data_IF_470438319095
#
_entry.id   IF_470438319095
#
_cell.length_a   1.000
_cell.length_b   1.000
_cell.length_c   1.000
_cell.angle_alpha   90.00
_cell.angle_beta   90.00
_cell.angle_gamma   90.00
#
_symmetry.space_group_name_H-M   'P 1'
#
loop_
_entity.id
_entity.type
_entity.pdbx_description
1 polymer ?
#
# COMPACT_ATOMS: atom_id res chain seq x y z
N UNK A 1 -12.96 22.06 -19.55
CA UNK A 1 -11.97 20.94 -19.62
C UNK A 1 -11.94 19.58 -18.97
N UNK A 2 -11.04 18.63 -19.36
CA UNK A 2 -11.12 17.28 -17.99
C UNK A 2 -9.57 17.36 -17.79
N UNK A 3 -9.76 17.59 -16.60
CA UNK A 3 -8.01 16.90 -15.97
C UNK A 3 -7.22 16.47 -16.50
N UNK A 4 -6.30 16.26 -16.64
CA UNK A 4 -5.54 16.05 -17.15
C UNK A 4 -3.87 15.74 -16.23
N UNK A 5 -3.74 14.11 -16.01
CA UNK A 5 -2.71 14.03 -15.33
C UNK A 5 -1.87 13.35 -15.89
N UNK A 6 -0.47 13.41 -15.86
CA UNK A 6 0.68 13.16 -15.84
C UNK A 6 1.82 12.23 -14.27
N UNK A 7 1.64 10.69 -14.56
CA UNK A 7 1.93 9.78 -13.21
C UNK A 7 3.40 9.33 -13.85
N UNK A 8 4.22 9.39 -13.23
CA UNK A 8 5.78 9.35 -13.48
C UNK A 8 6.64 8.21 -12.73
N UNK A 9 7.07 7.72 -13.25
CA UNK A 9 7.24 6.18 -12.38
C UNK A 9 9.01 6.26 -13.05
N UNK A 10 10.18 6.68 -12.06
CA UNK A 10 10.99 6.90 -12.48
C UNK A 10 12.35 5.44 -12.07
N UNK A 11 11.32 4.41 -11.53
CA UNK A 11 12.48 3.04 -11.46
C UNK A 11 12.58 2.71 -12.81
N UNK A 12 13.32 2.20 -13.58
CA UNK A 12 13.44 1.65 -14.84
C UNK A 12 12.87 0.20 -14.73
N UNK A 13 11.88 -0.61 -15.40
CA UNK A 13 11.73 -1.67 -15.78
C UNK A 13 12.66 -2.68 -16.27
N UNK A 14 12.48 -4.39 -15.54
CA UNK A 14 13.71 -4.80 -15.94
C UNK A 14 13.89 -5.17 -17.39
N UNK A 15 15.21 -5.48 -17.70
CA UNK A 15 15.57 -5.56 -19.20
C UNK A 15 14.84 -6.92 -19.69
N UNK A 16 14.44 -6.56 -21.04
CA UNK A 16 13.63 -7.75 -21.82
C UNK A 16 12.68 -8.18 -21.33
N UNK A 17 11.47 -7.62 -20.39
CA UNK A 17 10.66 -7.83 -20.63
C UNK A 17 9.29 -6.83 -22.15
N UNK A 18 8.19 -7.46 -21.88
CA UNK A 18 7.24 -6.87 -23.02
C UNK A 18 6.72 -5.90 -21.85
N UNK A 19 5.85 -5.34 -22.37
CA UNK A 19 4.56 -4.35 -22.03
C UNK A 19 3.57 -5.18 -20.81
N UNK A 20 3.16 -6.52 -21.33
CA UNK A 20 2.11 -7.46 -20.93
C UNK A 20 3.00 -8.05 -19.51
N UNK A 21 3.83 -8.07 -19.97
CA UNK A 21 4.93 -9.44 -18.88
C UNK A 21 5.10 -7.77 -17.26
N UNK A 22 5.67 -6.47 -17.61
CA UNK A 22 5.57 -5.16 -16.83
C UNK A 22 4.28 -4.92 -15.92
N UNK A 23 3.30 -5.04 -16.95
CA UNK A 23 2.08 -5.29 -16.23
C UNK A 23 1.36 -6.75 -15.21
N UNK A 24 1.74 -7.50 -16.08
CA UNK A 24 2.05 -8.64 -14.86
C UNK A 24 2.68 -8.48 -14.01
N UNK A 25 3.92 -8.60 -13.57
CA UNK A 25 4.59 -8.32 -12.76
C UNK A 25 4.57 -7.00 -11.92
N UNK A 26 4.49 -5.89 -12.03
CA UNK A 26 4.22 -4.89 -11.43
C UNK A 26 2.60 -4.00 -11.58
N UNK A 27 1.55 -4.61 -11.01
CA UNK A 27 0.25 -4.24 -11.15
C UNK A 27 0.14 -3.15 -10.85
N UNK A 28 0.94 -2.60 -9.66
CA UNK A 28 0.57 -1.52 -9.36
C UNK A 28 0.55 -0.43 -10.00
N UNK A 29 1.75 -0.40 -10.80
CA UNK A 29 1.47 0.19 -12.11
C UNK A 29 0.32 0.99 -12.99
N UNK A 30 -0.30 0.20 -13.11
CA UNK A 30 -1.82 0.47 -13.86
C UNK A 30 -2.95 0.64 -12.90
N UNK A 31 -3.03 -0.28 -11.75
CA UNK A 31 -3.91 0.01 -10.86
C UNK A 31 -4.30 1.38 -10.22
N UNK A 32 -3.68 2.04 -9.91
CA UNK A 32 -3.89 3.65 -9.50
C UNK A 32 -4.27 4.49 -10.67
N UNK A 33 -3.33 4.04 -11.66
CA UNK A 33 -3.47 4.73 -12.88
C UNK A 33 -5.17 5.09 -13.62
N UNK A 34 -5.33 3.38 -13.63
CA UNK A 34 -6.70 3.42 -14.02
C UNK A 34 -7.78 3.63 -12.98
N UNK A 35 -7.69 3.74 -11.80
CA UNK A 35 -8.60 3.99 -10.61
C UNK A 35 -8.55 5.26 -10.68
N UNK A 36 -7.99 6.22 -11.27
CA UNK A 36 -8.12 8.18 -11.41
C UNK A 36 -8.51 8.19 -12.60
N UNK A 37 -8.33 7.09 -14.02
CA UNK A 37 -9.01 7.45 -15.40
C UNK A 37 -10.38 6.71 -14.91
N UNK A 38 -10.54 5.89 -14.41
CA UNK A 38 -12.04 5.87 -13.95
C UNK A 38 -13.32 6.86 -12.87
N UNK A 39 -12.62 7.88 -12.12
CA UNK A 39 -12.57 8.91 -11.57
C UNK A 39 -13.13 10.08 -12.57
N UNK A 40 -12.91 9.89 -13.72
CA UNK A 40 -13.52 10.73 -14.63
C UNK A 40 -11.46 11.59 -15.16
N UNK A 41 -10.68 11.40 -14.86
CA UNK A 41 -9.38 12.09 -15.09
C UNK A 41 -8.53 11.57 -16.34
N UNK A 42 -8.00 12.10 -17.26
CA UNK A 42 -7.57 12.28 -18.47
C UNK A 42 -6.25 11.58 -18.23
N UNK A 43 -5.48 10.33 -17.57
CA UNK A 43 -4.18 9.55 -17.00
C UNK A 43 -2.87 9.49 -18.24
N UNK A 44 -1.69 9.72 -18.25
CA UNK A 44 -1.03 9.30 -19.22
C UNK A 44 0.07 8.93 -17.89
N UNK A 45 0.60 7.57 -18.25
CA UNK A 45 1.78 7.20 -17.51
C UNK A 45 2.99 7.30 -18.35
N UNK A 46 3.90 7.85 -17.44
CA UNK A 46 5.52 7.86 -17.74
C UNK A 46 6.48 7.19 -17.24
N UNK A 47 6.35 5.93 -17.89
CA UNK A 47 7.58 4.54 -17.19
C UNK A 47 8.67 4.43 -17.91
N UNK A 48 10.02 4.83 -16.53
CA UNK A 48 11.35 4.83 -17.41
C UNK A 48 11.69 2.81 -17.65
N UNK A 49 11.72 3.04 -18.78
CA UNK A 49 12.17 1.73 -19.23
C UNK A 49 13.04 1.04 -20.25
N UNK A 50 13.90 0.08 -20.64
CA UNK A 50 14.57 0.08 -22.20
C UNK A 50 13.71 0.32 -23.20
N UNK A 51 12.33 -0.19 -23.07
CA UNK A 51 11.31 -0.10 -24.41
C UNK A 51 11.09 1.44 -24.76
N UNK A 52 10.78 1.42 -25.89
CA UNK A 52 10.35 2.89 -26.47
C UNK A 52 9.11 2.27 -27.07
N UNK A 53 8.43 2.88 -26.12
CA UNK A 53 6.62 2.06 -26.70
C UNK A 53 5.18 3.25 -26.02
N UNK A 54 4.61 3.16 -26.91
CA UNK A 54 3.06 3.80 -26.52
C UNK A 54 2.16 3.06 -26.94
N UNK A 55 1.25 3.14 -25.47
CA UNK A 55 -0.50 1.93 -25.77
C UNK A 55 -1.17 2.81 -24.77
N UNK A 56 -2.24 2.29 -25.27
CA UNK A 56 -3.75 2.43 -24.23
C UNK A 56 -4.04 1.43 -24.07
N UNK A 57 -4.65 1.31 -22.37
CA UNK A 57 -5.02 0.54 -21.63
C UNK A 57 -5.96 0.92 -21.05
N UNK A 58 -7.01 0.65 -20.34
CA UNK A 58 -8.28 0.98 -19.77
C UNK A 58 -8.54 2.21 -19.29
N UNK A 59 -8.43 3.12 -20.93
CA UNK A 59 -8.30 4.24 -20.79
C UNK A 59 -7.31 5.39 -20.97
N UNK A 60 -6.22 4.75 -20.32
CA UNK A 60 -4.57 5.25 -19.53
C UNK A 60 -3.86 5.68 -20.75
N UNK A 61 -3.25 6.32 -21.23
CA UNK A 61 -1.98 6.64 -21.98
C UNK A 61 -0.78 6.15 -21.81
N UNK A 62 -0.30 4.93 -21.68
CA UNK A 62 1.13 4.40 -21.78
C UNK A 62 2.06 4.92 -22.12
N UNK A 63 3.27 5.73 -21.58
CA UNK A 63 4.02 5.75 -22.35
C UNK A 63 5.93 4.95 -21.99
N UNK A 64 6.31 4.28 -22.51
CA UNK A 64 7.20 3.53 -21.99
C UNK A 64 8.67 4.15 -22.96
N UNK A 65 9.29 4.69 -21.84
CA UNK A 65 10.32 5.82 -22.47
C UNK A 65 11.72 5.54 -21.97
N UNK A 66 12.76 5.17 -22.53
CA UNK A 66 14.23 4.93 -22.59
C UNK A 66 15.06 6.45 -21.86
N UNK A 67 15.20 6.55 -20.44
CA UNK A 67 15.76 7.38 -20.07
C UNK A 67 17.14 6.89 -19.64
N UNK A 68 17.82 5.77 -19.67
CA UNK A 68 19.09 4.89 -19.88
C UNK A 68 20.33 5.76 -19.59
N UNK A 69 21.51 5.59 -20.27
CA UNK A 69 23.08 6.60 -19.31
C UNK A 69 22.54 7.78 -19.83
N UNK A 70 21.84 8.40 -19.91
CA UNK A 70 21.83 9.94 -20.31
C UNK A 70 21.86 10.79 -19.14
N UNK A 71 22.50 11.55 -18.97
CA UNK A 71 22.71 12.54 -18.09
C UNK A 71 21.50 13.50 -17.19
N UNK A 72 21.41 13.85 -16.18
CA UNK A 72 20.21 14.25 -15.02
C UNK A 72 19.37 15.35 -15.98
N UNK A 73 20.28 16.41 -16.42
CA UNK A 73 19.52 17.30 -17.42
C UNK A 73 18.88 16.66 -18.55
N UNK A 74 19.47 15.85 -19.37
CA UNK A 74 18.96 15.15 -20.63
C UNK A 74 17.56 14.65 -20.11
N UNK A 75 17.72 13.60 -19.03
CA UNK A 75 16.45 13.00 -18.36
C UNK A 75 15.73 14.32 -18.21
N UNK A 76 15.13 15.46 -17.60
CA UNK A 76 14.42 16.36 -17.25
C UNK A 76 14.05 17.06 -18.48
N UNK A 77 14.85 16.97 -19.83
CA UNK A 77 14.54 17.69 -21.19
C UNK A 77 13.76 16.50 -21.69
N UNK A 78 14.25 15.51 -21.81
CA UNK A 78 13.23 14.90 -22.49
C UNK A 78 11.61 14.15 -21.76
N UNK A 79 11.79 14.34 -20.25
CA UNK A 79 10.58 13.94 -19.77
C UNK A 79 9.86 15.26 -19.49
N UNK A 80 9.70 16.69 -19.93
CA UNK A 80 9.41 17.86 -19.63
C UNK A 80 9.19 18.55 -21.28
N UNK A 81 9.76 17.60 -22.35
CA UNK A 81 9.22 17.06 -23.89
C UNK A 81 8.10 16.72 -23.74
N UNK A 82 8.12 15.04 -23.06
CA UNK A 82 7.00 14.12 -23.35
C UNK A 82 5.66 14.89 -22.19
N UNK A 83 6.15 15.56 -21.11
CA UNK A 83 4.73 16.07 -20.40
C UNK A 83 4.16 17.33 -20.88
N UNK A 84 5.11 17.67 -22.20
CA UNK A 84 4.12 19.45 -22.81
C UNK A 84 3.52 18.39 -24.05
N UNK A 85 4.02 17.72 -24.49
CA UNK A 85 2.95 16.67 -25.67
C UNK A 85 1.76 16.22 -24.71
N UNK A 86 2.22 15.87 -23.31
CA UNK A 86 0.59 15.19 -22.79
C UNK A 86 -0.23 16.29 -22.78
N UNK A 87 0.38 17.66 -22.32
CA UNK A 87 -0.45 18.50 -21.79
C UNK A 87 -1.10 18.54 -20.90
N UNK A 88 0.10 17.98 -19.65
CA UNK A 88 -0.15 17.75 -18.57
C UNK A 88 -0.75 19.26 -17.21
N UNK A 89 -1.87 19.12 -16.61
CA UNK A 89 -2.24 20.02 -15.71
C UNK A 89 -1.67 19.67 -14.20
N UNK A 90 -0.79 18.46 -13.98
CA UNK A 90 -0.66 18.38 -13.11
C UNK A 90 0.47 17.04 -13.21
N UNK A 91 1.72 16.88 -13.09
CA UNK A 91 2.71 16.15 -12.97
C UNK A 91 2.66 15.08 -11.63
N UNK A 92 2.19 14.02 -11.16
CA UNK A 92 2.37 13.00 -10.38
C UNK A 92 4.07 11.90 -10.11
N UNK A 93 4.69 12.60 -9.68
CA UNK A 93 5.77 11.52 -9.39
C UNK A 93 5.75 10.81 -8.19
N UNK A 94 6.01 9.19 -8.67
CA UNK A 94 6.09 7.75 -7.99
C UNK A 94 7.36 8.47 -7.11
N UNK A 95 7.57 8.46 -5.89
CA UNK A 95 9.14 8.03 -4.93
C UNK A 95 9.64 9.04 -4.43
N UNK A 96 9.50 9.40 -3.52
CA UNK A 96 10.23 10.74 -2.71
C UNK A 96 11.49 11.02 -3.34
N UNK A 97 12.38 9.83 -3.26
CA UNK A 97 14.18 9.88 -3.47
C UNK A 97 13.83 10.70 -5.19
N UNK A 98 12.81 10.89 -5.99
CA UNK A 98 12.80 11.27 -7.12
C UNK A 98 12.62 12.78 -6.84
N UNK A 99 12.59 13.85 -5.79
CA UNK A 99 12.49 15.18 -5.40
C UNK A 99 13.56 15.97 -6.21
N UNK A 100 14.93 15.26 -6.57
CA UNK A 100 15.73 15.91 -7.47
C UNK A 100 15.52 16.29 -9.13
N UNK A 101 14.51 14.88 -9.07
CA UNK A 101 14.02 15.16 -10.64
C UNK A 101 12.86 16.01 -10.54
N UNK A 102 11.84 15.55 -10.07
CA UNK A 102 10.86 16.55 -9.77
C UNK A 102 11.20 18.42 -9.90
N UNK A 103 12.29 18.79 -9.05
CA UNK A 103 12.51 19.88 -8.85
C UNK A 103 13.23 20.79 -10.29
N UNK A 104 14.11 19.50 -11.07
CA UNK A 104 14.63 19.67 -12.31
C UNK A 104 13.59 20.23 -13.83
N UNK A 105 12.22 18.63 -13.25
CA UNK A 105 10.98 19.16 -14.08
C UNK A 105 10.46 20.73 -13.84
N UNK A 106 10.31 21.33 -12.33
CA UNK A 106 9.73 22.14 -11.71
C UNK A 106 10.14 23.37 -12.85
N UNK A 107 11.46 23.73 -12.60
CA UNK A 107 12.07 24.92 -13.40
C UNK A 107 11.98 24.74 -15.17
N UNK A 108 11.60 23.42 -15.46
CA UNK A 108 11.34 23.37 -16.84
C UNK A 108 9.75 23.73 -17.54
N UNK A 109 9.10 23.59 -16.53
CA UNK A 109 7.29 23.15 -16.18
C UNK A 109 6.84 24.48 -14.90
N UNK A 110 7.33 25.70 -15.29
CA UNK A 110 7.34 26.46 -13.88
C UNK A 110 5.82 26.18 -13.99
N UNK A 111 4.71 26.23 -14.75
CA UNK A 111 3.30 26.41 -14.40
C UNK A 111 2.47 25.17 -14.49
N UNK A 112 3.38 23.99 -14.25
CA UNK A 112 2.96 22.46 -14.01
C UNK A 112 2.82 22.36 -12.57
N UNK A 113 1.97 22.30 -11.59
CA UNK A 113 2.14 21.80 -9.91
C UNK A 113 2.58 19.99 -9.97
N UNK A 114 3.80 19.92 -9.45
CA UNK A 114 4.32 18.63 -9.45
C UNK A 114 3.47 17.86 -7.72
N UNK A 115 3.47 16.75 -7.40
CA UNK A 115 2.92 16.23 -6.35
C UNK A 115 3.91 15.13 -6.31
N UNK A 116 4.56 14.60 -5.32
CA UNK A 116 5.55 14.23 -4.90
C UNK A 116 4.19 12.83 -4.13
N UNK A 117 4.68 11.42 -4.10
CA UNK A 117 4.56 10.10 -3.50
C UNK A 117 4.78 9.77 -2.21
N UNK A 118 4.84 9.37 -1.69
CA UNK A 118 6.03 8.51 -0.56
C UNK A 118 5.29 6.92 -0.95
N UNK A 119 6.41 6.23 -0.74
CA UNK A 119 6.58 4.65 -0.71
C UNK A 119 7.11 4.11 -0.23
N UNK A 120 7.04 4.46 1.71
CA UNK A 120 7.64 3.76 2.79
C UNK A 120 8.86 4.86 3.19
N UNK A 121 9.30 6.12 2.40
CA UNK A 121 10.71 6.68 2.45
C UNK A 121 10.76 7.45 3.92
N UNK A 122 12.31 7.20 4.45
CA UNK A 122 12.37 7.16 5.85
C UNK A 122 13.02 8.81 5.49
N UNK A 123 12.75 9.93 6.74
CA UNK A 123 13.46 11.31 6.53
C UNK A 123 14.98 11.27 6.51
N UNK A 124 15.63 12.30 5.27
CA UNK A 124 16.85 11.86 5.30
C UNK A 124 17.66 12.30 6.10
N UNK A 125 19.14 12.07 6.73
CA UNK A 125 19.80 12.21 8.04
C UNK A 125 19.93 13.43 8.05
N UNK A 126 20.66 13.76 8.97
CA UNK A 126 20.39 15.52 9.25
C UNK A 126 21.40 16.18 8.67
N UNK A 127 22.43 15.76 8.07
CA UNK A 127 23.59 16.10 7.07
C UNK A 127 23.16 16.56 5.97
N UNK A 128 21.99 15.84 5.25
CA UNK A 128 21.89 15.77 4.03
C UNK A 128 20.18 16.85 3.94
N UNK A 129 20.06 17.34 5.35
CA UNK A 129 18.19 17.62 5.57
C UNK A 129 18.28 19.21 4.32
N UNK A 130 19.68 20.03 4.14
CA UNK A 130 19.45 20.80 3.63
C UNK A 130 19.24 20.85 1.97
N UNK A 131 20.01 19.55 1.57
CA UNK A 131 19.75 19.38 0.13
C UNK A 131 18.40 18.86 0.03
N UNK A 132 17.92 18.09 0.74
CA UNK A 132 16.57 17.49 0.47
C UNK A 132 15.92 18.61 0.41
N UNK A 133 15.51 19.31 1.80
CA UNK A 133 14.55 20.57 1.90
C UNK A 133 14.48 21.61 0.44
N UNK A 134 15.88 21.49 -0.09
CA UNK A 134 15.83 22.45 -1.93
C UNK A 134 15.20 21.35 -3.07
N UNK A 135 14.78 19.74 -2.72
CA UNK A 135 14.77 19.17 -3.60
C UNK A 135 13.07 19.11 -3.14
N UNK A 136 12.84 19.08 -2.35
CA UNK A 136 11.26 18.84 -1.75
C UNK A 136 10.58 20.62 -1.87
N UNK A 137 11.29 21.53 -2.07
CA UNK A 137 10.55 22.43 -2.72
C UNK A 137 9.94 22.83 -3.81
N UNK A 138 10.13 22.04 -4.04
CA UNK A 138 9.55 22.06 -6.11
C UNK A 138 8.16 21.13 -5.67
N UNK A 139 7.84 20.39 -5.12
CA UNK A 139 6.88 20.11 -4.78
C UNK A 139 5.93 21.08 -4.47
N UNK A 140 4.03 21.04 -4.72
CA UNK A 140 3.22 21.76 -4.30
C UNK A 140 2.17 21.01 -3.58
N UNK A 141 2.92 20.08 -3.21
CA UNK A 141 2.05 18.81 -2.90
C UNK A 141 2.62 17.22 -2.75
N UNK A 142 2.11 16.79 -1.43
CA UNK A 142 3.36 15.10 -0.89
C UNK A 142 1.74 14.55 -0.68
N UNK A 143 2.13 12.81 -0.78
CA UNK A 143 1.20 12.35 -0.63
C UNK A 143 1.93 11.28 0.04
N UNK A 144 1.23 10.85 1.16
CA UNK A 144 1.38 10.03 2.45
C UNK A 144 0.53 8.91 2.35
N UNK A 145 0.45 7.55 2.40
CA UNK A 145 -0.29 6.71 3.45
C UNK A 145 -1.34 7.41 4.57
N UNK A 146 -0.60 7.59 4.93
CA UNK A 146 -1.11 8.88 6.35
C UNK A 146 -0.92 9.98 6.41
N UNK A 147 -0.73 10.80 7.26
CA UNK A 147 -0.64 12.34 7.65
C UNK A 147 0.69 12.16 8.17
N UNK A 148 0.26 10.82 9.29
CA UNK A 148 1.10 10.16 10.79
C UNK A 148 2.46 10.14 10.21
N UNK A 149 2.63 9.59 9.07
CA UNK A 149 3.60 9.16 8.19
C UNK A 149 4.43 10.77 7.44
N UNK A 150 4.15 11.97 7.71
CA UNK A 150 4.60 13.05 7.29
C UNK A 150 5.14 13.77 8.61
N UNK A 151 4.84 13.73 9.47
CA UNK A 151 5.15 13.87 11.26
C UNK A 151 6.61 13.91 10.69
N UNK A 152 7.40 13.09 10.65
CA UNK A 152 9.35 13.15 10.69
C UNK A 152 9.89 13.74 9.69
N UNK A 153 9.11 13.83 8.66
CA UNK A 153 9.72 14.76 7.68
C UNK A 153 9.14 16.42 7.94
N UNK A 154 8.05 16.58 8.59
CA UNK A 154 7.25 17.97 9.04
C UNK A 154 8.18 18.46 10.21
N UNK A 155 8.38 17.16 11.05
CA UNK A 155 9.70 17.38 12.19
C UNK A 155 11.40 17.93 12.02
N UNK A 156 11.32 17.46 11.01
CA UNK A 156 13.14 17.76 10.19
C UNK A 156 12.89 18.78 9.04
N UNK A 157 11.74 20.07 9.34
CA UNK A 157 11.41 21.15 8.24
C UNK A 157 11.88 20.98 6.91
N UNK A 158 11.16 19.49 6.27
CA UNK A 158 11.58 19.49 4.76
C UNK A 158 10.78 19.85 3.83
N UNK A 159 9.96 20.15 4.40
CA UNK A 159 8.34 21.02 3.51
C UNK A 159 8.51 22.33 3.74
N UNK A 160 8.13 23.34 2.75
CA UNK A 160 7.21 24.37 2.61
C UNK A 160 6.21 24.90 3.37
N UNK A 161 5.93 25.59 3.75
CA UNK A 161 4.56 25.76 4.57
C UNK A 161 3.87 25.78 3.44
N UNK A 162 3.77 26.22 2.44
CA UNK A 162 2.85 26.41 0.97
C UNK A 162 2.53 24.60 0.71
N UNK A 163 3.76 23.45 0.92
CA UNK A 163 3.39 22.25 0.31
C UNK A 163 1.92 21.70 1.18
N UNK A 164 1.09 20.94 0.01
CA UNK A 164 -0.02 20.37 0.65
C UNK A 164 0.28 19.09 0.61
N UNK A 165 -0.33 18.87 1.99
CA UNK A 165 -0.21 16.98 2.56
C UNK A 165 -1.78 16.90 1.84
N UNK A 166 -1.30 15.26 1.96
CA UNK A 166 -2.47 14.47 1.19
C UNK A 166 -2.01 13.09 2.30
N UNK A 167 -3.07 12.40 2.16
CA UNK A 167 -3.27 11.42 3.29
C UNK A 167 -4.28 10.50 1.91
N UNK A 168 -3.67 9.67 1.65
CA UNK A 168 -4.22 8.74 -0.10
C UNK A 168 -3.64 7.45 0.00
N UNK A 169 -4.08 6.02 0.16
CA UNK A 169 -3.72 4.89 -0.04
C UNK A 169 -2.90 4.84 -1.23
N UNK A 170 -2.03 4.09 -0.88
CA UNK A 170 -1.03 3.89 -2.08
C UNK A 170 -1.28 2.80 -2.93
N UNK A 171 -1.93 1.94 -2.62
CA UNK A 171 -2.71 1.28 -3.26
C UNK A 171 -4.32 0.57 -2.91
N UNK A 172 -4.29 -0.61 -3.30
CA UNK A 172 -6.44 -1.54 -3.10
C UNK A 172 -6.04 -2.43 -3.37
N UNK A 173 -7.08 -3.29 -3.13
CA UNK A 173 -7.33 -4.60 -3.52
C UNK A 173 -8.39 -5.14 -4.90
N UNK A 174 -8.48 -6.11 -5.82
CA UNK A 174 -9.68 -6.48 -6.46
C UNK A 174 -10.21 -7.70 -5.41
N UNK A 175 -9.66 -7.63 -4.30
CA UNK A 175 -10.28 -8.98 -3.84
C UNK A 175 -11.84 -8.82 -3.44
N UNK A 176 -12.80 -9.76 -3.41
CA UNK A 176 -14.22 -9.69 -3.30
C UNK A 176 -14.70 -9.99 -2.19
N UNK A 177 -15.64 -9.92 -1.01
CA UNK A 177 -16.46 -11.02 -0.46
C UNK A 177 -16.95 -12.43 -1.30
N UNK A 178 -17.13 -13.49 -0.72
CA UNK A 178 -17.36 -14.20 -0.79
C UNK A 178 -18.06 -15.44 0.39
N UNK A 179 -18.80 -16.55 -0.64
CA UNK A 179 -19.34 -17.66 0.73
C UNK A 179 -18.54 -18.46 1.16
N UNK A 180 -18.58 -18.11 2.76
CA UNK A 180 -17.25 -18.59 3.92
C UNK A 180 -17.56 -20.06 4.03
N UNK A 181 -18.67 -20.82 3.42
CA UNK A 181 -18.73 -22.25 3.66
C UNK A 181 -18.36 -22.71 2.49
N UNK A 182 -18.73 -22.24 1.50
CA UNK A 182 -17.80 -22.67 0.32
C UNK A 182 -16.49 -22.27 0.26
N UNK A 183 -15.72 -21.21 0.67
CA UNK A 183 -14.31 -21.03 0.51
C UNK A 183 -13.88 -21.92 1.75
N UNK A 184 -14.44 -22.64 2.80
CA UNK A 184 -13.69 -23.28 3.90
C UNK A 184 -13.90 -24.55 3.09
N UNK A 185 -14.96 -25.16 2.44
CA UNK A 185 -15.14 -26.69 1.80
C UNK A 185 -13.54 -26.77 0.28
N UNK A 186 -13.81 -25.55 -0.11
CA UNK A 186 -12.61 -25.31 -1.37
C UNK A 186 -10.63 -25.36 -0.94
N UNK A 187 -10.72 -24.59 0.39
CA UNK A 187 -9.58 -24.45 1.04
C UNK A 187 -8.94 -25.47 2.04
N UNK A 188 -10.24 -26.14 2.71
CA UNK A 188 -10.36 -26.85 3.77
C UNK A 188 -9.93 -26.39 5.40
N UNK A 189 -10.19 -24.65 5.46
CA UNK A 189 -9.74 -24.20 6.44
C UNK A 189 -11.07 -24.27 7.54
N UNK A 190 -10.27 -24.35 8.59
CA UNK A 190 -11.54 -24.71 9.56
C UNK A 190 -11.01 -23.93 11.15
N UNK A 191 -11.64 -24.34 11.99
CA UNK A 191 -11.63 -23.24 13.07
C UNK A 191 -12.78 -22.74 13.48
N UNK A 192 -12.59 -22.47 14.92
CA UNK A 192 -13.52 -21.46 15.86
C UNK A 192 -12.87 -20.68 16.90
N UNK A 193 -12.59 -19.64 16.80
CA UNK A 193 -12.23 -18.93 15.23
C UNK A 193 -11.14 -19.49 14.49
N UNK A 194 -11.32 -18.86 13.05
CA UNK A 194 -10.36 -19.46 11.95
C UNK A 194 -9.92 -18.29 11.77
N UNK A 195 -8.63 -18.09 12.22
CA UNK A 195 -7.48 -16.70 11.69
C UNK A 195 -6.57 -16.97 10.68
N UNK A 196 -6.34 -16.11 9.75
CA UNK A 196 -5.19 -15.81 8.86
C UNK A 196 -3.89 -15.02 9.05
N UNK A 197 -3.00 -15.50 8.93
CA UNK A 197 -1.64 -14.69 8.90
C UNK A 197 -1.28 -14.94 7.47
N UNK A 198 -0.92 -13.76 7.05
CA UNK A 198 0.01 -13.51 5.50
C UNK A 198 1.09 -12.40 5.46
N UNK A 199 2.32 -13.13 5.36
CA UNK A 199 3.43 -11.93 5.64
C UNK A 199 5.12 -12.74 5.24
N UNK A 200 5.89 -12.27 5.20
CA UNK A 200 7.27 -13.12 5.43
C UNK A 200 7.74 -13.50 7.15
N UNK A 201 7.95 -14.44 7.01
CA UNK A 201 8.51 -14.75 8.31
C UNK A 201 9.73 -14.31 8.66
N UNK A 202 9.31 -12.79 8.59
CA UNK A 202 10.19 -11.73 9.12
C UNK A 202 10.65 -10.97 10.68
N UNK A 203 11.44 -10.60 11.10
CA UNK A 203 11.71 -9.81 12.47
C UNK A 203 10.33 -8.52 12.11
N UNK A 204 10.19 -8.58 11.18
CA UNK A 204 9.46 -7.07 11.15
C UNK A 204 7.87 -7.23 10.71
N UNK A 205 7.82 -8.34 10.63
CA UNK A 205 6.10 -9.15 10.67
C UNK A 205 5.40 -9.94 11.68
N UNK A 206 6.97 -9.82 12.45
CA UNK A 206 6.82 -10.51 14.04
C UNK A 206 5.60 -11.34 14.21
N UNK A 207 6.12 -12.75 13.30
CA UNK A 207 5.38 -13.98 13.48
C UNK A 207 5.19 -14.31 15.18
N UNK A 208 6.10 -14.41 15.37
CA UNK A 208 6.58 -14.94 17.13
C UNK A 208 5.45 -14.29 18.05
N UNK A 209 5.39 -13.12 17.86
CA UNK A 209 4.75 -12.48 18.94
C UNK A 209 2.71 -13.08 18.33
N UNK A 210 2.47 -12.94 17.19
CA UNK A 210 1.17 -13.99 16.95
C UNK A 210 1.62 -15.15 17.15
N UNK A 211 2.68 -16.09 17.45
CA UNK A 211 2.40 -17.25 18.03
C UNK A 211 2.09 -17.43 19.32
N UNK A 212 2.67 -16.31 20.50
CA UNK A 212 2.71 -16.11 21.73
C UNK A 212 1.54 -16.40 22.16
N UNK A 213 0.56 -15.02 21.05
CA UNK A 213 -0.99 -14.25 21.40
C UNK A 213 -1.80 -15.89 21.62
N UNK A 214 -1.42 -16.70 20.03
CA UNK A 214 -1.98 -17.66 19.92
C UNK A 214 -2.25 -18.83 21.21
N UNK A 215 -0.77 -18.64 21.55
CA UNK A 215 -0.66 -20.01 22.55
C UNK A 215 -1.35 -19.26 23.84
N UNK A 216 -1.57 -17.77 24.62
CA UNK A 216 -2.11 -17.88 25.39
C UNK A 216 -3.71 -17.90 25.24
N UNK A 217 -4.52 -17.42 23.82
CA UNK A 217 -5.65 -17.32 23.44
C UNK A 217 -6.08 -18.65 23.36
N UNK A 218 -5.88 -19.61 23.00
CA UNK A 218 -5.63 -21.29 22.70
C UNK A 218 -6.10 -22.02 23.80
N UNK A 219 -5.10 -21.43 25.26
CA UNK A 219 -5.90 -22.05 26.59
C UNK A 219 -7.60 -21.84 26.82
N UNK A 220 -8.08 -21.43 25.93
CA UNK A 220 -9.88 -20.51 26.32
C UNK A 220 -10.54 -21.23 25.20
N UNK A 221 -9.82 -20.79 24.34
CA UNK A 221 -10.51 -21.04 23.08
C UNK A 221 -10.02 -22.02 22.11
N UNK A 222 -10.08 -23.18 22.76
CA UNK A 222 -9.49 -24.96 21.88
C UNK A 222 -9.98 -25.52 20.63
N UNK A 223 -11.53 -24.79 20.11
CA UNK A 223 -11.37 -24.35 18.54
C UNK A 223 -10.68 -23.63 17.63
N UNK A 224 -10.37 -22.57 18.17
CA UNK A 224 -9.22 -21.54 17.77
C UNK A 224 -7.70 -22.31 16.61
N UNK A 225 -7.80 -21.78 15.42
CA UNK A 225 -6.82 -22.55 14.06
C UNK A 225 -6.17 -20.86 13.68
N UNK A 226 -4.65 -21.30 13.93
CA UNK A 226 -4.23 -19.98 13.31
C UNK A 226 -3.70 -20.87 11.83
N UNK A 227 -4.48 -20.26 10.34
CA UNK A 227 -3.21 -20.39 9.61
C UNK A 227 -2.01 -19.52 8.99
N UNK A 228 -1.14 -19.54 8.63
CA UNK A 228 0.18 -18.86 8.04
C UNK A 228 0.33 -19.02 7.05
N UNK A 229 0.29 -18.04 5.70
CA UNK A 229 0.70 -17.96 4.56
C UNK A 229 2.05 -17.00 4.50
N UNK A 230 3.01 -17.39 4.08
CA UNK A 230 4.38 -17.35 3.78
C UNK A 230 5.20 -17.33 2.43
N UNK A 231 6.08 -16.33 2.00
CA UNK A 231 6.54 -16.88 0.92
C UNK A 231 8.43 -16.56 1.45
N UNK A 232 8.73 -15.67 1.69
CA UNK A 232 10.03 -15.66 2.16
C UNK A 232 10.03 -16.03 3.95
N UNK A 233 11.05 -16.89 4.42
CA UNK A 233 11.09 -17.42 5.84
C UNK A 233 12.19 -17.12 6.92
N UNK A 234 12.67 -16.06 6.76
CA UNK A 234 13.95 -15.97 7.83
C UNK A 234 14.08 -16.68 8.93
N UNK A 235 12.56 -16.58 9.56
CA UNK A 235 12.38 -16.98 10.88
C UNK A 235 11.54 -18.61 11.11
N UNK A 236 11.86 -19.02 9.62
CA UNK A 236 11.35 -20.45 9.97
C UNK A 236 11.32 -21.69 10.86
N UNK A 237 12.89 -21.50 11.23
CA UNK A 237 13.49 -22.56 12.13
C UNK A 237 13.46 -22.16 13.76
N UNK A 238 12.73 -20.42 13.30
CA UNK A 238 12.23 -19.95 15.38
C UNK A 238 11.01 -20.75 15.60
N UNK A 239 10.08 -20.46 14.21
CA UNK A 239 8.62 -20.55 14.57
C UNK A 239 8.28 -22.06 14.53
N UNK A 240 9.05 -22.79 13.77
CA UNK A 240 9.26 -24.17 13.84
C UNK A 240 9.50 -24.88 15.14
N UNK A 241 10.66 -24.35 16.14
CA UNK A 241 11.21 -24.92 17.22
C UNK A 241 9.80 -24.27 18.40
N UNK A 242 9.38 -23.06 18.25
CA UNK A 242 8.21 -22.55 19.25
C UNK A 242 7.11 -23.54 18.90
N UNK A 243 6.66 -23.47 17.44
CA UNK A 243 5.40 -24.92 17.94
C UNK A 243 5.93 -26.39 18.32
N UNK A 244 7.40 -26.85 18.08
CA UNK A 244 7.60 -27.85 18.94
C UNK A 244 7.89 -28.16 20.27
N UNK A 245 7.98 -26.70 20.73
CA UNK A 245 7.84 -26.56 22.24
C UNK A 245 7.07 -26.80 22.83
N UNK A 246 5.70 -26.25 22.37
CA UNK A 246 4.62 -25.65 22.83
C UNK A 246 3.64 -26.73 21.84
N UNK A 247 3.17 -27.78 22.72
CA UNK A 247 2.27 -28.80 22.24
C UNK A 247 0.18 -28.14 21.65
N UNK A 248 0.27 -26.84 22.76
CA UNK A 248 -0.97 -26.59 22.11
C UNK A 248 -0.90 -26.03 20.77
N UNK A 249 0.03 -24.73 20.63
CA UNK A 249 0.46 -24.31 19.26
C UNK A 249 1.17 -25.40 18.08
N UNK A 250 1.39 -26.60 18.23
CA UNK A 250 1.61 -27.89 17.21
C UNK A 250 -0.12 -28.12 16.98
N UNK A 251 -1.13 -27.99 17.67
CA UNK A 251 -2.26 -28.39 17.31
C UNK A 251 -3.69 -27.23 16.68
N UNK A 252 -2.87 -26.18 17.04
CA UNK A 252 -3.82 -25.04 16.61
C UNK A 252 -3.26 -24.36 15.38
N UNK A 253 -1.39 -24.53 14.88
CA UNK A 253 -1.01 -23.48 13.36
C UNK A 253 -0.58 -24.36 12.82
N UNK A 254 -1.12 -23.92 11.14
CA UNK A 254 -0.60 -24.26 10.39
C UNK A 254 0.22 -23.69 9.15
N UNK A 255 0.93 -24.24 8.96
CA UNK A 255 1.90 -23.39 8.37
C UNK A 255 1.86 -23.93 6.48
N UNK A 256 1.20 -23.14 5.84
CA UNK A 256 0.63 -23.35 4.64
C UNK A 256 2.17 -23.05 3.48
N UNK A 257 3.11 -22.21 4.11
CA UNK A 257 4.11 -21.96 2.94
C UNK A 257 3.59 -20.84 1.59
N UNK A 258 4.02 -21.03 0.96
CA UNK A 258 3.92 -19.85 -0.56
C UNK A 258 2.28 -20.54 -1.22
N UNK A 259 1.54 -19.72 -1.33
CA UNK A 259 0.08 -19.73 -2.16
C UNK A 259 0.61 -18.64 -3.06
N UNK A 260 -0.55 -19.19 -4.33
CA UNK A 260 -0.71 -18.28 -5.56
C UNK A 260 -1.65 -17.15 -4.93
N UNK A 261 -1.09 -15.86 -5.55
CA UNK A 261 -1.82 -14.56 -4.90
C UNK A 261 -3.39 -15.23 -4.90
N UNK A 262 -4.03 -15.30 -5.90
CA UNK A 262 -5.39 -15.94 -6.20
C UNK A 262 -5.93 -16.89 -5.12
N UNK A 263 -5.08 -17.49 -4.28
CA UNK A 263 -5.74 -18.15 -3.42
C UNK A 263 -5.97 -18.06 -1.83
N UNK A 264 -4.82 -16.77 -2.05
CA UNK A 264 -5.09 -15.97 -0.18
C UNK A 264 -6.36 -15.00 -0.88
N UNK A 265 -6.70 -14.30 -1.50
CA UNK A 265 -8.56 -14.21 -1.78
C UNK A 265 -9.40 -15.38 -1.36
N UNK A 266 -9.30 -16.53 -1.58
CA UNK A 266 -10.16 -17.84 -1.01
C UNK A 266 -9.86 -17.79 0.46
N UNK A 267 -8.85 -17.71 0.67
CA UNK A 267 -8.47 -17.90 2.44
C UNK A 267 -8.51 -17.02 3.55
N UNK A 268 -8.96 -15.36 2.49
CA UNK A 268 -9.41 -14.64 3.67
C UNK A 268 -10.51 -14.53 3.98
N UNK A 269 -11.64 -15.14 2.25
CA UNK A 269 -13.08 -15.63 2.24
C UNK A 269 -13.43 -16.74 3.54
N UNK A 270 -12.61 -17.81 3.70
CA UNK A 270 -12.92 -18.94 4.87
C UNK A 270 -12.51 -18.36 5.99
N UNK A 271 -11.66 -17.22 6.83
CA UNK A 271 -11.90 -17.05 7.86
C UNK A 271 -12.72 -16.11 8.23
N UNK A 272 -12.36 -16.15 9.86
CA UNK A 272 -13.37 -15.12 10.66
C UNK A 272 -12.61 -14.17 10.90
N UNK A 273 -11.00 -14.15 10.92
CA UNK A 273 -10.11 -12.96 11.14
C UNK A 273 -9.12 -13.30 10.96
N UNK A 274 -8.41 -11.75 10.11
CA UNK A 274 -7.45 -11.43 10.11
C UNK A 274 -6.32 -11.18 11.16
N UNK A 275 -4.70 -11.45 11.16
CA UNK A 275 -3.86 -11.40 12.30
C UNK A 275 -3.12 -9.96 11.27
N UNK A 276 -2.39 -9.25 11.80
CA UNK A 276 -0.81 -8.74 11.22
C UNK A 276 -0.09 -8.21 12.60
N UNK A 277 1.03 -8.22 12.83
CA UNK A 277 1.94 -8.05 13.69
C UNK A 277 2.75 -6.98 13.03
N UNK A 278 3.13 -6.16 12.08
CA UNK A 278 3.59 -5.72 11.33
C UNK A 278 4.43 -4.63 12.35
N UNK A 279 5.57 -4.29 12.28
CA UNK A 279 6.04 -2.96 13.10
C UNK A 279 6.26 -1.84 12.39
N UNK A 280 5.84 -1.97 10.69
CA UNK A 280 6.25 -0.95 10.19
C UNK A 280 5.52 -1.48 8.69
N UNK A 281 4.68 -0.30 7.96
CA UNK A 281 3.84 -0.72 6.27
C UNK A 281 3.63 0.55 5.87
N UNK A 282 4.37 0.50 4.65
CA UNK A 282 3.97 1.43 3.50
C UNK A 282 2.41 1.60 3.64
N UNK A 283 1.99 0.10 2.55
CA UNK A 283 0.37 0.33 2.32
C UNK A 283 -0.39 -0.77 3.14
N UNK A 284 0.21 -1.72 3.78
CA UNK A 284 -0.70 -3.43 4.40
C UNK A 284 -1.42 -4.06 3.23
N UNK A 285 -0.68 -4.64 2.11
CA UNK A 285 -1.49 -5.08 1.18
C UNK A 285 -2.45 -6.47 1.52
N UNK A 286 -1.77 -7.19 2.78
CA UNK A 286 -2.93 -8.05 3.27
C UNK A 286 -3.88 -7.84 3.86
N UNK A 287 -3.51 -6.48 4.61
CA UNK A 287 -4.79 -5.83 5.28
C UNK A 287 -5.91 -5.30 4.10
N UNK A 288 -5.52 -4.59 3.65
CA UNK A 288 -6.24 -4.16 2.71
C UNK A 288 -7.08 -5.30 1.78
N UNK A 289 -6.68 -6.16 1.51
CA UNK A 289 -6.82 -7.44 1.28
C UNK A 289 -8.59 -8.23 1.82
N UNK A 290 -7.88 -7.92 3.30
CA UNK A 290 -8.80 -8.75 4.35
C UNK A 290 -10.10 -8.00 4.19
N UNK A 291 -9.97 -6.42 4.40
CA UNK A 291 -10.88 -5.28 4.27
C UNK A 291 -11.78 -5.94 2.72
N UNK A 292 -11.42 -5.92 1.89
CA UNK A 292 -11.71 -6.00 0.35
C UNK A 292 -12.38 -7.53 0.93
N UNK A 293 -12.57 -8.54 1.43
CA UNK A 293 -12.98 -9.95 1.16
C UNK A 293 -14.19 -9.39 3.04
N UNK A 294 -14.03 -8.73 3.25
CA UNK A 294 -15.21 -8.49 4.21
C UNK A 294 -14.89 -9.65 6.15
N UNK A 295 -13.34 -9.84 5.84
CA UNK A 295 -12.34 -10.49 7.05
C UNK A 295 -12.35 -9.55 7.93
N UNK A 296 -12.36 -9.42 9.33
CA UNK A 296 -12.27 -8.34 9.74
C UNK A 296 -10.46 -8.31 10.46
N UNK A 297 -9.75 -7.35 10.05
CA UNK A 297 -8.33 -7.42 10.58
C UNK A 297 -7.97 -6.50 12.17
N UNK A 298 -7.21 -7.73 12.48
CA UNK A 298 -6.89 -7.33 13.81
C UNK A 298 -5.31 -6.98 13.55
N UNK A 299 -4.81 -5.65 13.74
CA UNK A 299 -3.70 -4.77 13.07
C UNK A 299 -2.98 -4.37 14.49
N UNK A 300 -1.85 -4.24 14.27
CA UNK A 300 -0.85 -3.44 15.09
C UNK A 300 -0.82 -2.26 15.31
N UNK A 301 -0.72 -1.05 16.21
CA UNK A 301 -1.45 0.36 16.33
C UNK A 301 0.12 1.12 15.68
N UNK A 302 0.36 0.78 14.24
CA UNK A 302 1.21 1.74 13.71
C UNK A 302 -0.27 2.64 12.38
N UNK A 303 1.25 3.60 12.17
CA UNK A 303 0.40 5.08 11.47
C UNK A 303 -0.46 4.42 9.94
N UNK A 304 0.23 3.27 9.43
CA UNK A 304 -0.29 3.14 8.13
C UNK A 304 -1.78 1.91 8.64
N UNK A 305 -1.62 1.25 9.68
CA UNK A 305 -2.55 0.81 10.22
C UNK A 305 -3.88 1.38 11.22
N UNK A 306 -3.64 2.43 11.35
CA UNK A 306 -4.49 3.62 11.85
C UNK A 306 -5.21 3.66 10.76
N UNK A 307 -4.42 4.29 9.37
CA UNK A 307 -5.23 5.04 8.07
C UNK A 307 -6.06 3.96 7.94
N UNK A 308 -5.61 2.80 7.38
CA UNK A 308 -6.78 1.68 7.03
C UNK A 308 -7.98 1.44 7.74
N UNK A 309 -7.91 1.20 9.36
CA UNK A 309 -8.77 1.21 10.34
C UNK A 309 -9.60 2.34 10.54
N UNK A 310 -9.62 3.10 9.95
CA UNK A 310 -9.87 4.62 10.75
C UNK A 310 -9.89 5.34 11.69
N UNK A 311 -8.21 4.90 12.42
CA UNK A 311 -8.44 4.67 13.69
C UNK A 311 -8.70 3.64 14.62
N UNK A 312 -9.11 2.38 14.19
CA UNK A 312 -9.54 1.33 14.71
C UNK A 312 -11.07 1.04 14.70
N UNK A 313 -11.60 2.04 14.34
CA UNK A 313 -13.05 2.38 14.04
C UNK A 313 -13.88 0.95 13.26
N UNK A 314 -13.25 0.30 12.59
CA UNK A 314 -13.20 -0.66 11.62
C UNK A 314 -11.91 -1.61 11.81
N UNK A 315 -12.03 -2.55 12.62
CA UNK A 315 -10.91 -3.50 12.71
C UNK A 315 -10.64 -3.33 14.05
N UNK A 316 -9.23 -4.14 14.59
CA UNK A 316 -8.91 -4.16 16.01
C UNK A 316 -7.73 -3.34 15.72
N UNK A 317 -6.77 -2.52 16.82
CA UNK A 317 -5.99 -2.13 16.91
C UNK A 317 -5.44 -2.66 17.84
N UNK A 318 -3.63 -3.38 18.23
CA UNK A 318 -3.50 -3.76 19.15
C UNK A 318 -2.09 -3.10 19.19
N UNK A 319 -1.01 -2.53 20.75
CA UNK A 319 0.47 -2.45 20.80
C UNK A 319 1.13 -3.30 19.94
N UNK A 320 2.41 -2.54 19.26
CA UNK A 320 3.52 -3.00 18.37
C UNK A 320 4.06 -4.32 19.70
N UNK A 321 4.32 -5.63 19.66
CA UNK A 321 4.98 -6.80 20.13
C UNK A 321 4.23 -6.96 21.48
N UNK A 322 2.64 -6.87 22.02
CA UNK A 322 2.18 -6.65 22.84
C UNK A 322 1.19 -7.91 22.62
N UNK A 323 1.84 -9.26 22.58
CA UNK A 323 1.07 -10.77 22.52
C UNK A 323 -0.19 -10.99 23.13
N UNK A 324 -0.01 -10.53 24.51
CA UNK A 324 -1.05 -9.66 25.30
C UNK A 324 -2.44 -9.90 25.22
N UNK A 325 -1.93 -8.06 24.48
CA UNK A 325 -3.34 -7.79 24.16
C UNK A 325 -4.10 -8.04 23.02
N UNK A 326 -3.41 -8.80 22.22
CA UNK A 326 -4.11 -9.55 20.84
C UNK A 326 -4.65 -10.82 21.20
N UNK A 327 -3.87 -11.69 22.13
CA UNK A 327 -4.66 -12.77 22.72
C UNK A 327 -6.18 -12.16 23.11
N UNK A 328 -6.22 -11.31 23.98
CA UNK A 328 -7.54 -10.85 24.96
C UNK A 328 -8.41 -9.86 23.55
N UNK A 329 -7.81 -9.32 22.58
CA UNK A 329 -8.56 -8.96 21.15
C UNK A 329 -9.28 -10.79 20.54
N UNK A 330 -8.33 -11.57 20.59
CA UNK A 330 -9.13 -12.85 20.13
C UNK A 330 -10.54 -13.31 20.58
N UNK A 331 -9.89 -12.95 22.13
CA UNK A 331 -10.96 -13.95 23.05
C UNK A 331 -12.15 -12.96 22.86
N UNK A 332 -12.11 -11.24 22.93
CA UNK A 332 -12.75 -10.66 22.68
C UNK A 332 -13.93 -10.70 21.43
N UNK A 333 -13.41 -10.75 20.28
CA UNK A 333 -14.15 -10.82 18.96
C UNK A 333 -14.72 -12.21 19.03
N UNK A 334 -14.04 -13.73 19.34
CA UNK A 334 -14.85 -14.77 19.77
C UNK A 334 -16.41 -14.25 19.93
N UNK A 335 -16.31 -13.78 21.20
CA UNK A 335 -17.25 -13.62 21.37
C UNK A 335 -18.61 -12.60 20.69
N UNK A 336 -18.06 -11.23 20.11
CA UNK A 336 -18.77 -10.42 19.63
C UNK A 336 -17.97 -10.51 18.24
N UNK A 337 -18.44 -11.10 17.26
CA UNK A 337 -18.14 -11.99 16.05
C UNK A 337 -18.63 -10.21 15.29
N UNK A 338 -17.74 -10.17 14.18
CA UNK A 338 -17.48 -8.91 13.20
C UNK A 338 -18.89 -9.24 12.31
N UNK A 339 -19.62 -7.90 12.13
CA UNK A 339 -20.42 -7.94 10.66
C UNK A 339 -19.47 -8.04 9.62
N UNK A 340 -19.46 -8.61 8.70
CA UNK A 340 -18.24 -8.93 7.46
C UNK A 340 -18.78 -7.70 6.18
N UNK A 341 -20.27 -7.71 6.27
CA UNK A 341 -20.60 -6.52 5.78
C UNK A 341 -20.55 -4.62 5.96
N UNK A 342 -20.22 -4.59 7.20
CA UNK A 342 -19.64 -3.13 7.54
C UNK A 342 -18.08 -3.59 7.31
N UNK A 343 -17.24 -4.43 7.62
CA UNK A 343 -16.09 -4.40 7.19
C UNK A 343 -15.46 -4.09 5.68
N UNK A 344 -16.70 -4.63 4.69
CA UNK A 344 -16.50 -4.57 3.28
C UNK A 344 -17.02 -3.11 2.61
N UNK A 345 -18.41 -2.58 3.59
CA UNK A 345 -18.66 -1.36 3.45
C UNK A 345 -17.69 -0.22 3.65
N UNK A 346 -16.72 -0.27 4.79
CA UNK A 346 -15.74 0.60 4.86
C UNK A 346 -14.58 0.26 3.80
N UNK A 347 -14.20 -0.72 3.45
CA UNK A 347 -13.57 -1.30 1.93
C UNK A 347 -13.98 -0.12 1.02
N UNK A 348 -15.88 -0.18 0.56
CA UNK A 348 -15.75 0.05 -0.46
C UNK A 348 -15.88 1.98 -0.45
N UNK A 349 -16.34 2.18 0.46
CA UNK A 349 -16.07 3.76 0.96
C UNK A 349 -14.77 4.57 1.38
N UNK A 350 -14.10 3.68 1.28
CA UNK A 350 -12.69 4.10 1.48
C UNK A 350 -11.22 3.65 1.22
N UNK A 351 -11.43 2.40 1.08
CA UNK A 351 -10.27 1.83 0.47
C UNK A 351 -10.51 1.73 -0.88
N UNK A 352 -11.32 1.32 -1.60
CA UNK A 352 -11.33 0.48 -2.71
C UNK A 352 -10.86 1.28 -3.92
N UNK A 353 -10.62 0.88 -5.31
CA UNK A 353 -9.81 1.49 -6.16
C UNK A 353 -10.87 3.01 -6.77
N UNK A 354 -11.81 2.95 -6.89
CA UNK A 354 -13.24 3.82 -6.90
C UNK A 354 -12.88 5.19 -5.87
N UNK A 355 -12.83 4.42 -4.98
CA UNK A 355 -12.44 5.46 -3.63
C UNK A 355 -11.22 6.26 -3.83
N UNK A 356 -9.92 5.32 -3.57
CA UNK A 356 -8.62 5.95 -3.97
C UNK A 356 -8.44 6.87 -5.34
N UNK A 357 -8.98 6.35 -6.32
CA UNK A 357 -9.34 7.54 -7.41
C UNK A 357 -9.66 8.55 -7.86
N UNK A 358 -11.06 8.73 -6.84
CA UNK A 358 -11.59 10.26 -6.04
C UNK A 358 -10.99 10.88 -5.18
N UNK A 359 -9.94 10.31 -4.70
CA UNK A 359 -9.12 10.90 -3.71
C UNK A 359 -8.31 11.98 -4.54
N UNK A 360 -7.48 10.87 -5.57
CA UNK A 360 -6.82 11.06 -5.73
C UNK A 360 -7.18 12.38 -7.10
N UNK A 361 -7.92 12.52 -7.68
CA UNK A 361 -8.85 13.66 -8.28
C UNK A 361 -9.25 14.67 -7.58
N UNK A 362 -9.19 14.37 -6.20
CA UNK A 362 -9.25 15.51 -5.11
C UNK A 362 -7.65 16.22 -5.27
N UNK A 363 -7.10 15.44 -4.37
CA UNK A 363 -5.80 15.86 -4.47
C UNK A 363 -5.27 16.96 -5.86
N UNK A 364 -5.59 16.45 -6.97
CA UNK A 364 -5.08 17.08 -8.39
C UNK A 364 -5.31 18.45 -8.35
N UNK A 365 -7.08 18.35 -8.29
CA UNK A 365 -7.94 19.70 -8.22
C UNK A 365 -7.88 20.52 -7.49
N UNK A 366 -7.09 20.15 -5.85
CA UNK A 366 -6.91 20.74 -4.98
C UNK A 366 -5.32 22.10 -4.96
N UNK A 367 -4.35 20.96 -5.87
CA UNK A 367 -3.35 21.06 -6.54
C UNK A 367 -3.30 22.75 -7.42
N UNK A 368 -4.16 22.73 -8.14
CA UNK A 368 -4.60 23.50 -9.48
C UNK A 368 -5.30 24.92 -8.85
N UNK A 369 -6.39 24.35 -7.68
CA UNK A 369 -6.84 25.77 -7.09
C UNK A 369 -6.19 26.82 -5.91
N UNK A 370 -4.76 26.06 -6.18
CA UNK A 370 -4.00 26.64 -4.82
C UNK A 370 -4.18 28.46 -5.72
N UNK A 371 -4.15 29.37 -4.88
CA UNK A 371 -3.58 30.78 -4.88
C UNK A 371 -2.05 31.19 -4.75
N UNK A 372 -1.79 31.57 -5.74
CA UNK A 372 -0.51 32.24 -6.26
C UNK A 372 -0.08 31.40 -7.76
N UNK A 373 -0.75 30.93 -8.37
CA UNK A 373 -0.50 30.32 -9.77
C UNK A 373 -1.17 30.85 -10.98
N UNK A 374 -2.08 32.46 -10.47
CA UNK A 374 -2.89 33.10 -11.75
C UNK A 374 -1.45 34.11 -12.64
N UNK A 375 -1.05 33.35 -13.76
CA UNK A 375 -1.08 34.25 -14.84
C UNK A 375 0.66 34.45 -15.18
#
# INVERSE_FOLDING_TARGET
MSLRVAQLNLVPTPAGLTAEQVFAQWPSLADIAEAVASAGVRVAVVQASALNLRLTRQGVDYRFVELGARGSAQRAALLAATLREIGADVVHVHGLEFAGDARRLARLLPHTPILLQDHANRPPRWWARSVWRRRYAAAAGIAFTSLDMAQPFAQARLFKARTQLFAIPESSSRFSPGDRLQAREHTRLHGDPCVLWVGHLSAAKDPLCVLDAVALAARVLPGLRLWCVFDQAPLLEQVQQRLRADPSLARCVQLLGKVPHARVETLLRACDLFVSASHAESCGYAAVEAYACGTLPLLTDIPAFRALSDGGAVGALWPVGDASALAELLLRLFRQRPDRAQVRAHFDARLSFAAVGQRWKHAYTRLLAAPGRAA
#
